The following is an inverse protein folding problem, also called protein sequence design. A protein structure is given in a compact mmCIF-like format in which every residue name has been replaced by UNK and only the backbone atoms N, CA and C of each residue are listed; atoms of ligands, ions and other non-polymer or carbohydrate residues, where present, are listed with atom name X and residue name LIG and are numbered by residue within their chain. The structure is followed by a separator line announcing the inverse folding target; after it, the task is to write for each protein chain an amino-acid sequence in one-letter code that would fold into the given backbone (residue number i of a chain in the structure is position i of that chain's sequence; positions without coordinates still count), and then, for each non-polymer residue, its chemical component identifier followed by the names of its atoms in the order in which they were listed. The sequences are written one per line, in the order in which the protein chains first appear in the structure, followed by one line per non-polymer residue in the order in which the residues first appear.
data_IF_954559393429
#
_entry.id   IF_954559393429
#
_cell.length_a   1.000
_cell.length_b   1.000
_cell.length_c   1.000
_cell.angle_alpha   90.00
_cell.angle_beta   90.00
_cell.angle_gamma   90.00
#
_symmetry.space_group_name_H-M   'P 1'
#
loop_
_entity.id
_entity.type
_entity.pdbx_description
1 polymer ?
#
# COMPACT_ATOMS: atom_id res chain seq x y z
N UNK A 1 -63.99 -26.42 31.97
CA UNK A 1 -65.08 -27.67 32.47
C UNK A 1 -64.93 -28.88 32.86
N UNK A 2 -64.74 -29.78 33.37
CA UNK A 2 -64.15 -31.40 33.39
C UNK A 2 -63.13 -31.35 34.24
N UNK A 3 -62.40 -31.71 35.19
CA UNK A 3 -62.85 -32.90 36.52
C UNK A 3 -60.91 -32.90 36.60
N UNK A 4 -60.29 -33.01 37.25
CA UNK A 4 -60.02 -33.07 38.48
C UNK A 4 -59.79 -34.92 39.04
N UNK A 5 -58.54 -35.00 39.86
CA UNK A 5 -58.23 -36.26 40.63
C UNK A 5 -56.79 -36.43 40.51
N UNK A 6 -56.09 -36.30 41.08
CA UNK A 6 -55.58 -36.20 42.91
C UNK A 6 -55.32 -37.96 43.36
N UNK A 7 -53.93 -38.00 43.44
CA UNK A 7 -53.14 -38.22 44.79
C UNK A 7 -53.35 -39.86 44.99
N UNK A 8 -52.81 -40.46 46.18
CA UNK A 8 -51.00 -40.99 46.70
C UNK A 8 -50.54 -42.42 46.78
N UNK A 9 -49.65 -42.54 47.43
CA UNK A 9 -49.32 -43.36 48.62
C UNK A 9 -48.00 -43.70 48.38
N UNK A 10 -47.01 -43.35 49.11
CA UNK A 10 -46.05 -44.60 50.06
C UNK A 10 -45.13 -44.96 49.82
N UNK A 11 -44.54 -45.61 50.62
CA UNK A 11 -43.22 -45.17 51.49
C UNK A 11 -42.46 -46.61 51.83
N UNK A 12 -41.02 -46.30 52.15
CA UNK A 12 -39.65 -47.24 52.11
C UNK A 12 -38.72 -46.94 52.60
N UNK A 13 -38.63 -46.11 53.68
CA UNK A 13 -37.41 -46.30 54.52
C UNK A 13 -36.34 -47.15 54.87
N UNK A 14 -35.37 -47.51 54.63
CA UNK A 14 -34.46 -48.21 54.95
C UNK A 14 -33.06 -47.78 55.18
N UNK A 15 -32.48 -47.54 56.23
CA UNK A 15 -31.41 -46.43 57.19
C UNK A 15 -30.28 -48.21 57.53
N UNK A 16 -29.37 -48.28 57.09
CA UNK A 16 -28.00 -48.54 57.69
C UNK A 16 -27.12 -47.83 57.76
N UNK A 17 -26.61 -47.56 58.63
CA UNK A 17 -25.86 -47.21 59.09
C UNK A 17 -24.21 -48.02 59.68
N UNK A 18 -22.94 -48.25 59.66
CA UNK A 18 -22.06 -47.44 60.07
C UNK A 18 -20.64 -48.00 59.02
N UNK A 19 -19.62 -47.07 58.32
CA UNK A 19 -18.12 -47.07 58.87
C UNK A 19 -17.67 -45.75 57.79
N UNK A 20 -17.16 -45.21 58.64
CA UNK A 20 -16.27 -43.96 58.28
C UNK A 20 -14.65 -44.67 57.66
N UNK A 21 -14.87 -44.49 56.38
CA UNK A 21 -13.39 -44.62 56.12
C UNK A 21 -13.03 -42.71 55.41
N UNK A 22 -12.24 -41.96 56.14
CA UNK A 22 -11.70 -41.19 55.64
C UNK A 22 -10.56 -41.48 54.40
N UNK A 23 -11.19 -41.27 52.75
CA UNK A 23 -9.84 -40.78 52.16
C UNK A 23 -10.20 -40.22 51.04
N UNK A 24 -9.34 -38.91 50.75
CA UNK A 24 -9.18 -38.05 49.81
C UNK A 24 -10.56 -37.21 49.00
N UNK A 25 -10.54 -36.08 49.45
CA UNK A 25 -11.04 -34.70 49.16
C UNK A 25 -10.36 -35.11 47.19
N UNK A 26 -10.85 -35.60 46.28
CA UNK A 26 -10.46 -35.37 45.19
C UNK A 26 -11.44 -33.56 44.51
N UNK A 27 -10.26 -32.67 44.81
CA UNK A 27 -10.33 -31.81 44.42
C UNK A 27 -11.24 -31.81 43.16
N UNK A 28 -12.60 -31.44 42.97
CA UNK A 28 -13.66 -31.02 41.57
C UNK A 28 -12.93 -29.53 41.24
N UNK A 29 -11.94 -29.53 40.58
CA UNK A 29 -11.49 -28.91 40.02
C UNK A 29 -12.54 -28.91 38.63
N UNK A 30 -13.49 -27.24 39.03
CA UNK A 30 -14.31 -27.25 38.32
C UNK A 30 -13.30 -26.71 36.77
N UNK A 31 -13.72 -27.15 35.88
CA UNK A 31 -13.32 -27.02 34.33
C UNK A 31 -13.96 -25.39 34.34
N UNK A 32 -13.33 -24.78 34.76
CA UNK A 32 -14.12 -23.12 34.32
C UNK A 32 -14.25 -23.51 32.88
N UNK A 33 -15.27 -23.60 32.02
CA UNK A 33 -15.34 -23.40 30.81
C UNK A 33 -14.93 -22.89 30.10
N UNK A 34 -13.72 -22.36 29.64
CA UNK A 34 -12.87 -21.20 28.80
C UNK A 34 -14.19 -20.70 27.85
N UNK A 35 -14.99 -20.04 28.43
CA UNK A 35 -16.01 -18.89 27.71
C UNK A 35 -14.63 -18.69 26.31
N UNK A 36 -14.97 -19.60 24.87
CA UNK A 36 -14.23 -18.83 23.40
C UNK A 36 -14.76 -16.90 23.57
N UNK A 37 -13.90 -16.51 24.09
CA UNK A 37 -13.46 -15.08 23.44
C UNK A 37 -14.77 -15.08 21.98
N UNK A 38 -16.26 -14.48 22.08
CA UNK A 38 -16.75 -14.62 21.01
C UNK A 38 -16.27 -13.61 19.69
N UNK A 39 -15.59 -14.09 18.68
CA UNK A 39 -14.70 -12.81 18.01
C UNK A 39 -15.70 -13.07 17.21
N UNK A 40 -15.92 -12.31 16.28
CA UNK A 40 -16.21 -11.66 14.91
C UNK A 40 -15.28 -11.01 13.90
N UNK A 41 -15.20 -11.14 12.43
CA UNK A 41 -14.10 -10.60 12.05
C UNK A 41 -15.07 -8.78 11.21
N UNK A 42 -14.46 -7.86 11.09
CA UNK A 42 -14.82 -6.52 10.56
C UNK A 42 -14.28 -7.00 9.26
N UNK A 43 -14.39 -6.57 7.79
CA UNK A 43 -13.87 -6.63 6.30
C UNK A 43 -14.91 -5.23 5.91
N UNK A 44 -13.44 -4.66 5.06
CA UNK A 44 -14.12 -3.74 4.09
C UNK A 44 -13.33 -3.11 3.34
N UNK A 45 -13.62 -1.92 2.82
CA UNK A 45 -12.63 -1.29 2.23
C UNK A 45 -12.90 0.47 2.21
N UNK A 46 -11.82 1.01 2.76
CA UNK A 46 -11.84 2.54 2.60
C UNK A 46 -11.30 3.40 1.28
N UNK A 47 -12.21 3.82 0.91
CA UNK A 47 -12.39 4.75 -0.39
C UNK A 47 -12.13 6.64 0.02
N UNK A 48 -11.89 7.45 -1.02
CA UNK A 48 -12.20 8.84 -0.99
C UNK A 48 -13.53 9.12 -1.70
N UNK A 49 -14.57 9.44 -1.03
CA UNK A 49 -15.90 9.79 -1.64
C UNK A 49 -15.47 10.73 -2.95
N UNK A 50 -14.46 11.93 -3.59
CA UNK A 50 -14.19 13.02 -3.91
C UNK A 50 -13.67 12.64 -5.33
N UNK A 51 -12.36 11.48 -4.75
CA UNK A 51 -11.52 10.84 -6.25
C UNK A 51 -11.88 9.44 -7.04
N UNK A 52 -12.59 8.65 -5.81
CA UNK A 52 -12.71 7.37 -5.97
C UNK A 52 -11.48 6.97 -6.19
N UNK A 53 -10.59 7.30 -4.87
CA UNK A 53 -9.19 6.64 -5.42
C UNK A 53 -9.34 5.77 -3.48
N UNK A 54 -8.43 4.48 -3.60
CA UNK A 54 -7.84 4.21 -2.68
C UNK A 54 -7.44 4.52 -1.67
N UNK A 55 -7.46 4.18 -0.26
CA UNK A 55 -6.79 5.12 0.97
C UNK A 55 -5.68 3.84 1.19
N UNK A 56 -4.70 3.57 1.17
CA UNK A 56 -3.55 2.95 1.85
C UNK A 56 -3.31 3.35 3.18
N UNK A 57 -2.94 2.70 4.38
CA UNK A 57 -2.81 3.41 5.18
C UNK A 57 -3.98 4.44 6.54
N UNK A 58 -5.15 4.29 6.24
CA UNK A 58 -6.08 4.70 6.53
C UNK A 58 -6.10 4.15 7.85
N UNK A 59 -6.18 4.68 9.55
CA UNK A 59 -6.69 4.05 10.37
C UNK A 59 -7.89 3.59 10.74
N UNK A 60 -8.49 2.30 11.03
CA UNK A 60 -9.68 1.84 11.14
C UNK A 60 -9.36 1.49 12.38
N UNK A 61 -10.58 2.08 13.70
CA UNK A 61 -10.65 2.07 14.70
C UNK A 61 -11.72 1.65 15.17
N UNK A 62 -12.17 1.04 16.64
CA UNK A 62 -13.06 0.76 17.47
C UNK A 62 -13.34 1.74 18.32
N UNK A 63 -14.04 2.87 18.28
CA UNK A 63 -14.18 4.03 19.47
C UNK A 63 -14.02 3.46 20.68
N UNK A 64 -13.57 3.64 21.61
CA UNK A 64 -13.88 3.11 23.06
C UNK A 64 -12.78 1.50 23.76
N UNK A 65 -12.34 1.37 22.55
CA UNK A 65 -11.43 0.02 22.33
C UNK A 65 -10.29 0.28 21.82
N UNK A 66 -8.81 -0.64 22.14
CA UNK A 66 -7.57 -0.38 21.38
C UNK A 66 -7.68 -1.37 20.14
N UNK A 67 -8.70 -1.89 19.41
CA UNK A 67 -8.81 -3.08 18.32
C UNK A 67 -8.47 -1.90 17.13
N UNK A 68 -7.62 -1.73 16.41
CA UNK A 68 -7.81 -1.36 15.56
C UNK A 68 -6.72 -2.00 13.82
N UNK A 69 -7.38 -1.42 12.60
CA UNK A 69 -6.47 -2.07 11.71
C UNK A 69 -6.51 -0.96 10.93
N UNK A 70 -5.01 -1.14 10.32
CA UNK A 70 -4.52 -0.60 8.87
C UNK A 70 -5.13 -0.68 7.25
N UNK A 71 -5.30 0.01 7.02
CA UNK A 71 -5.80 -0.71 5.21
C UNK A 71 -4.55 -0.29 4.77
N UNK A 72 -4.96 -1.72 3.52
CA UNK A 72 -3.52 -2.77 2.60
C UNK A 72 -4.10 -1.56 1.72
N UNK A 73 -3.11 -1.78 0.83
CA UNK A 73 -2.40 -1.27 -0.56
C UNK A 73 -4.03 -0.93 -1.62
N UNK A 74 -4.92 -1.89 -1.56
CA UNK A 74 -6.08 -1.66 -2.12
C UNK A 74 -7.38 -1.22 -1.05
N UNK A 75 -6.89 -0.47 -0.48
CA UNK A 75 -7.70 -0.29 0.83
C UNK A 75 -8.60 -0.64 1.41
N UNK A 76 -8.15 -1.78 1.31
CA UNK A 76 -9.14 -3.47 2.09
C UNK A 76 -8.37 -3.13 3.58
N UNK A 77 -9.62 -3.51 4.53
CA UNK A 77 -8.91 -4.10 6.13
C UNK A 77 -9.31 -4.60 6.46
N UNK A 78 -9.04 -5.57 7.31
CA UNK A 78 -9.46 -6.61 8.23
C UNK A 78 -9.04 -6.60 9.81
N UNK A 79 -10.29 -6.78 10.64
CA UNK A 79 -10.34 -6.13 12.14
C UNK A 79 -10.90 -7.56 12.64
N UNK A 80 -10.30 -8.27 13.79
CA UNK A 80 -10.91 -9.42 14.40
C UNK A 80 -11.08 -8.81 16.03
N UNK A 81 -12.72 -8.67 16.03
CA UNK A 81 -12.93 -7.91 17.72
C UNK A 81 -14.02 -8.82 18.36
N UNK A 82 -14.25 -9.21 19.62
CA UNK A 82 -15.01 -9.36 20.45
C UNK A 82 -16.52 -9.22 19.99
N UNK A 83 -17.44 -9.98 19.92
CA UNK A 83 -18.88 -9.70 19.33
C UNK A 83 -19.46 -8.78 19.95
N UNK A 84 -20.01 -7.51 20.02
CA UNK A 84 -20.81 -6.53 20.97
C UNK A 84 -20.94 -5.42 19.57
N UNK A 85 -21.34 -4.52 20.32
CA UNK A 85 -22.11 -3.02 19.39
C UNK A 85 -20.64 -2.27 19.75
N UNK A 86 -20.26 -1.48 18.06
CA UNK A 86 -18.80 -0.38 18.13
C UNK A 86 -19.48 0.80 17.22
N UNK A 87 -18.52 1.64 17.80
CA UNK A 87 -18.42 2.92 16.86
C UNK A 87 -16.98 2.64 16.21
N UNK A 88 -17.01 2.03 14.54
CA UNK A 88 -16.13 2.13 13.57
C UNK A 88 -15.76 3.52 13.68
N UNK A 89 -14.77 4.16 13.70
CA UNK A 89 -13.91 5.18 13.37
C UNK A 89 -13.03 5.17 12.48
N UNK A 90 -13.24 5.88 11.29
CA UNK A 90 -11.93 5.51 10.35
C UNK A 90 -11.47 7.02 10.05
N UNK A 91 -10.13 7.55 9.83
CA UNK A 91 -9.28 8.53 10.16
C UNK A 91 -8.57 8.94 9.26
N UNK A 92 -7.98 9.93 8.33
CA UNK A 92 -7.30 9.41 6.66
C UNK A 92 -6.64 10.50 7.08
N UNK A 93 -4.83 11.22 7.14
CA UNK A 93 -4.27 12.43 7.35
C UNK A 93 -5.00 13.76 6.53
N UNK A 94 -6.17 14.15 6.23
CA UNK A 94 -6.63 15.72 5.31
C UNK A 94 -7.67 15.02 4.91
N UNK A 95 -8.48 14.28 5.22
CA UNK A 95 -9.49 14.28 5.18
C UNK A 95 -10.43 13.87 6.61
N UNK A 96 -11.72 14.50 6.36
CA UNK A 96 -12.98 14.28 7.74
C UNK A 96 -13.11 13.06 8.21
N UNK A 97 -12.91 13.13 9.62
CA UNK A 97 -13.22 11.45 10.01
C UNK A 97 -14.41 11.27 9.95
N UNK A 98 -15.29 9.95 9.98
CA UNK A 98 -16.18 9.07 9.48
C UNK A 98 -16.23 8.33 10.89
N UNK A 99 -17.33 8.35 11.56
CA UNK A 99 -18.01 7.48 12.74
C UNK A 99 -19.32 6.53 12.23
N UNK A 100 -19.28 5.57 12.17
CA UNK A 100 -20.11 4.60 11.85
C UNK A 100 -20.59 3.31 12.97
N UNK A 101 -22.00 3.24 13.32
CA UNK A 101 -22.51 2.34 14.18
C UNK A 101 -22.01 1.21 13.62
N UNK A 102 -21.82 0.28 13.74
CA UNK A 102 -21.67 -1.18 13.69
C UNK A 102 -21.91 -2.24 15.09
N UNK A 103 -22.77 -3.40 14.70
CA UNK A 103 -23.34 -4.71 15.35
C UNK A 103 -22.63 -5.81 14.90
N UNK A 104 -21.67 -5.98 15.62
CA UNK A 104 -20.73 -7.64 15.30
C UNK A 104 -21.53 -8.81 16.14
N UNK A 105 -22.39 -9.67 15.52
CA UNK A 105 -22.48 -10.88 15.82
C UNK A 105 -21.31 -12.25 15.58
N UNK A 106 -21.84 -13.01 16.79
CA UNK A 106 -20.49 -14.32 17.51
C UNK A 106 -20.64 -15.19 15.85
N UNK A 107 -19.17 -15.14 16.01
CA UNK A 107 -18.61 -15.23 14.65
C UNK A 107 -18.95 -15.09 13.07
N UNK A 108 -19.77 -13.91 12.97
CA UNK A 108 -20.36 -13.19 12.08
C UNK A 108 -18.83 -12.75 10.86
N UNK A 109 -18.90 -12.43 10.21
CA UNK A 109 -18.41 -11.44 9.44
C UNK A 109 -18.72 -10.42 8.74
N UNK A 110 -18.97 -9.34 9.20
CA UNK A 110 -19.84 -8.00 8.70
C UNK A 110 -18.63 -7.07 7.68
N UNK A 111 -19.23 -7.07 6.72
CA UNK A 111 -18.80 -6.02 5.47
C UNK A 111 -19.11 -4.78 5.85
N UNK A 112 -18.22 -3.67 6.35
CA UNK A 112 -18.92 -2.50 5.89
C UNK A 112 -17.21 -1.48 5.20
N UNK A 113 -18.02 -1.14 3.81
CA UNK A 113 -17.22 -0.18 2.96
C UNK A 113 -17.05 1.56 3.58
N UNK A 114 -16.40 2.08 3.55
CA UNK A 114 -16.39 3.73 4.18
C UNK A 114 -15.79 4.32 3.45
N UNK A 115 -16.66 5.67 3.26
CA UNK A 115 -16.27 6.76 2.07
C UNK A 115 -15.78 7.93 2.86
N UNK A 116 -14.02 8.21 2.44
CA UNK A 116 -13.63 9.57 3.29
C UNK A 116 -13.89 10.66 2.44
N UNK A 117 -14.34 12.31 2.61
CA UNK A 117 -14.14 13.05 1.98
C UNK A 117 -13.31 14.18 2.52
N UNK A 118 -13.18 15.09 2.08
CA UNK A 118 -12.84 16.56 3.04
C UNK A 118 -13.98 17.37 2.77
N UNK A 119 -14.32 18.03 4.09
CA UNK A 119 -15.67 19.39 4.37
C UNK A 119 -15.46 20.15 2.75
N UNK A 120 -14.81 20.58 1.90
CA UNK A 120 -14.63 21.37 0.34
C UNK A 120 -15.72 20.52 -0.49
N UNK A 121 -17.10 20.53 -0.07
CA UNK A 121 -17.85 20.78 -0.71
C UNK A 121 -18.95 21.64 -0.67
N UNK A 122 -18.67 22.92 -1.39
CA UNK A 122 -19.64 24.08 -1.49
C UNK A 122 -19.06 25.18 -2.37
N UNK A 123 -18.38 24.38 -4.06
CA UNK A 123 -18.08 25.30 -4.85
C UNK A 123 -17.77 24.50 -6.16
N UNK A 124 -18.54 24.73 -7.03
CA UNK A 124 -19.11 23.45 -8.53
C UNK A 124 -17.07 22.93 -8.42
N UNK A 125 -17.71 22.06 -9.11
CA UNK A 125 -16.00 21.39 -9.07
C UNK A 125 -14.96 21.80 -10.24
N UNK A 126 -13.97 22.51 -9.48
CA UNK A 126 -12.52 22.38 -10.15
C UNK A 126 -11.67 21.33 -9.57
N UNK A 127 -11.55 19.92 -9.84
CA UNK A 127 -11.17 18.99 -9.17
C UNK A 127 -9.86 19.14 -9.14
N UNK A 128 -8.80 19.93 -8.34
CA UNK A 128 -7.08 19.25 -8.05
C UNK A 128 -6.99 18.44 -7.15
N UNK A 129 -7.17 16.69 -7.53
CA UNK A 129 -7.96 16.13 -6.02
C UNK A 129 -6.21 15.33 -6.43
N UNK A 130 -5.59 14.78 -7.40
CA UNK A 130 -4.66 13.73 -7.22
C UNK A 130 -3.38 14.52 -6.60
N UNK A 131 -2.60 15.39 -6.90
CA UNK A 131 -1.60 15.32 -6.24
C UNK A 131 -1.19 15.92 -4.58
N UNK A 132 -2.51 16.28 -4.10
CA UNK A 132 -2.74 16.23 -2.79
C UNK A 132 -2.92 15.02 -1.99
N UNK A 133 -3.13 13.90 -2.57
CA UNK A 133 -4.00 12.62 -2.61
C UNK A 133 -2.40 11.81 -2.49
N UNK A 134 -1.76 11.68 -3.25
CA UNK A 134 -0.97 10.69 -3.44
C UNK A 134 0.82 11.27 -2.05
N UNK A 135 0.48 12.38 -2.21
CA UNK A 135 1.72 13.22 -0.82
C UNK A 135 1.03 12.84 0.43
N UNK A 136 -0.49 13.09 0.77
CA UNK A 136 -1.18 12.82 1.82
C UNK A 136 -0.63 11.23 2.18
N UNK A 137 -0.75 10.24 1.48
CA UNK A 137 -0.35 8.53 1.15
C UNK A 137 0.57 9.05 2.01
N UNK A 138 2.03 9.15 1.21
CA UNK A 138 3.43 9.16 1.03
C UNK A 138 3.58 9.50 2.51
N UNK A 139 3.19 10.73 3.04
CA UNK A 139 3.18 10.90 4.43
C UNK A 139 2.86 9.94 5.79
N UNK A 140 1.66 9.36 5.06
CA UNK A 140 1.01 8.73 6.16
C UNK A 140 1.96 7.22 6.08
N UNK A 141 2.20 7.26 5.29
CA UNK A 141 2.88 5.55 4.87
C UNK A 141 4.28 5.70 5.86
N UNK A 142 5.23 7.20 5.35
CA UNK A 142 6.03 7.71 6.22
C UNK A 142 6.10 7.65 7.69
N UNK A 143 5.29 8.42 7.99
CA UNK A 143 5.14 8.42 9.61
C UNK A 143 4.78 7.04 10.06
N UNK A 144 4.02 6.10 9.76
CA UNK A 144 4.13 5.06 9.79
C UNK A 144 5.38 3.60 9.97
N UNK A 145 6.06 4.37 9.22
CA UNK A 145 7.50 2.99 9.04
C UNK A 145 7.97 3.24 10.66
N UNK A 146 8.81 1.75 10.68
CA UNK A 146 9.50 1.61 11.68
C UNK A 146 11.03 1.95 11.44
N UNK A 147 11.26 2.10 10.22
CA UNK A 147 12.51 2.54 9.40
C UNK A 147 13.01 4.26 9.30
N UNK A 148 13.51 4.89 8.78
CA UNK A 148 14.60 5.81 8.46
C UNK A 148 13.69 5.73 6.92
N UNK A 149 13.07 6.00 6.75
CA UNK A 149 12.30 5.87 5.36
C UNK A 149 12.02 7.06 4.95
N UNK A 150 12.49 7.46 3.31
CA UNK A 150 11.49 8.54 2.72
C UNK A 150 10.70 8.10 1.50
N UNK A 151 9.61 8.53 1.54
CA UNK A 151 8.16 8.08 0.86
C UNK A 151 8.09 9.42 -0.45
N UNK A 152 7.93 9.57 -1.36
CA UNK A 152 7.63 9.95 -2.16
C UNK A 152 6.16 9.82 -2.91
N UNK A 153 5.59 10.63 -3.02
CA UNK A 153 4.61 10.38 -4.34
C UNK A 153 5.52 10.39 -5.66
N UNK A 154 4.81 9.77 -6.77
CA UNK A 154 5.04 10.43 -7.95
C UNK A 154 5.19 11.34 -8.76
N UNK A 155 3.67 11.70 -8.45
CA UNK A 155 2.74 12.84 -8.27
C UNK A 155 3.52 14.29 -7.83
N UNK A 156 4.23 14.39 -6.59
CA UNK A 156 4.23 15.20 -5.49
C UNK A 156 4.93 16.37 -6.27
N UNK A 157 5.27 16.44 -7.15
CA UNK A 157 5.76 17.45 -8.10
C UNK A 157 6.17 18.07 -9.32
N UNK A 158 4.10 17.60 -9.72
CA UNK A 158 4.00 17.73 -11.29
C UNK A 158 3.99 16.48 -11.94
N UNK A 159 3.50 16.66 -12.95
CA UNK A 159 3.37 16.15 -14.25
C UNK A 159 5.06 16.03 -14.54
N UNK A 160 5.84 14.42 -13.82
CA UNK A 160 6.99 14.22 -14.65
C UNK A 160 6.57 13.31 -15.77
N UNK A 161 6.67 14.48 -17.31
CA UNK A 161 7.12 13.44 -18.09
C UNK A 161 8.94 13.26 -17.82
N UNK A 162 9.50 12.87 -16.74
CA UNK A 162 10.80 13.07 -16.67
C UNK A 162 11.44 11.89 -16.30
N UNK A 163 12.79 11.22 -15.54
CA UNK A 163 13.07 10.17 -15.15
C UNK A 163 12.60 10.19 -13.42
N UNK A 164 12.09 9.26 -12.92
CA UNK A 164 12.47 8.90 -11.45
C UNK A 164 13.55 9.10 -11.04
N UNK A 165 14.89 8.87 -11.61
CA UNK A 165 16.08 9.56 -10.84
C UNK A 165 16.06 11.31 -10.68
N UNK A 166 15.33 11.85 -11.41
CA UNK A 166 15.43 12.97 -10.82
C UNK A 166 14.11 14.00 -9.83
N UNK A 167 13.19 12.85 -9.56
CA UNK A 167 12.76 12.74 -8.24
C UNK A 167 13.69 12.58 -6.67
N UNK A 168 14.49 11.31 -7.55
CA UNK A 168 15.46 10.99 -6.03
C UNK A 168 16.39 11.64 -5.83
N UNK A 169 16.85 12.86 -6.56
CA UNK A 169 17.57 13.87 -6.23
C UNK A 169 17.43 15.22 -5.70
N UNK A 170 15.51 15.26 -5.59
CA UNK A 170 15.26 16.17 -4.92
C UNK A 170 15.18 15.57 -3.16
N UNK A 171 15.07 14.77 -2.75
CA UNK A 171 15.94 14.26 -1.46
C UNK A 171 16.98 14.07 -1.03
N UNK A 172 16.88 14.96 0.06
CA UNK A 172 18.29 14.95 1.37
C UNK A 172 19.03 13.69 1.31
N UNK A 173 20.61 14.17 1.16
CA UNK A 173 21.16 13.00 0.86
C UNK A 173 21.18 12.18 0.18
N UNK A 174 20.62 12.16 -1.27
CA UNK A 174 20.44 11.67 -2.46
C UNK A 174 21.04 12.62 -3.54
N UNK A 175 21.95 11.79 -4.03
CA UNK A 175 23.12 12.74 -5.12
C UNK A 175 22.35 12.10 -6.30
N UNK A 176 22.47 12.53 -7.64
CA UNK A 176 22.84 12.24 -8.97
C UNK A 176 23.56 12.03 -9.90
N UNK A 177 24.14 11.40 -10.54
CA UNK A 177 24.95 11.38 -11.38
C UNK A 177 24.55 11.38 -12.51
N UNK A 178 24.74 12.67 -13.33
CA UNK A 178 24.12 12.93 -14.81
C UNK A 178 25.18 13.00 -15.54
N UNK A 179 24.44 11.74 -16.62
CA UNK A 179 25.16 11.56 -17.40
C UNK A 179 23.89 11.84 -19.12
N UNK A 180 24.85 12.96 -19.84
CA UNK A 180 24.16 13.75 -20.88
C UNK A 180 22.91 14.33 -20.37
N UNK A 181 22.75 14.42 -19.12
CA UNK A 181 22.02 15.76 -18.86
C UNK A 181 20.55 15.13 -18.07
N UNK A 182 20.40 13.80 -18.17
CA UNK A 182 19.86 13.02 -17.39
C UNK A 182 20.38 12.20 -15.94
N UNK A 183 19.61 12.30 -15.08
CA UNK A 183 20.01 11.45 -13.67
C UNK A 183 19.90 10.14 -13.71
N UNK A 184 21.08 9.70 -14.23
CA UNK A 184 21.06 8.10 -14.42
C UNK A 184 21.70 6.74 -13.82
N UNK A 185 22.37 7.29 -12.47
CA UNK A 185 22.58 6.70 -11.39
C UNK A 185 22.33 7.77 -9.89
N UNK A 186 22.05 6.55 -9.07
CA UNK A 186 22.16 7.73 -7.66
C UNK A 186 23.00 6.73 -6.82
N UNK A 187 23.41 7.84 -5.89
CA UNK A 187 24.15 7.78 -5.01
C UNK A 187 23.63 8.84 -3.23
N UNK A 188 23.22 7.75 -2.35
CA UNK A 188 22.69 7.74 -1.06
C UNK A 188 24.06 8.21 -0.11
N UNK A 189 24.21 9.50 0.41
CA UNK A 189 25.20 9.88 1.57
C UNK A 189 26.59 9.51 0.88
N UNK A 190 26.65 9.95 -0.46
CA UNK A 190 27.76 9.51 -0.90
C UNK A 190 28.37 8.41 -1.11
N UNK A 191 27.67 7.12 -0.57
CA UNK A 191 28.36 6.08 -0.99
C UNK A 191 28.04 5.51 -2.88
N UNK A 192 28.89 4.93 -3.21
CA UNK A 192 29.24 4.35 -4.09
C UNK A 192 27.86 3.69 -5.01
N UNK A 193 27.29 3.85 -6.14
CA UNK A 193 26.11 3.68 -6.77
C UNK A 193 25.72 1.97 -6.91
N UNK A 194 27.15 1.19 -6.83
CA UNK A 194 27.42 -0.17 -6.69
C UNK A 194 26.61 -0.71 -5.44
N UNK A 195 27.01 0.26 -4.15
CA UNK A 195 26.26 -0.30 -2.83
C UNK A 195 24.70 -0.03 -2.51
N UNK A 196 24.23 0.26 -3.58
CA UNK A 196 22.73 0.84 -3.70
C UNK A 196 21.85 -0.13 -3.90
N UNK A 197 20.49 -1.42 -3.23
CA UNK A 197 20.00 -1.76 -4.01
C UNK A 197 19.07 -0.96 -4.49
N UNK A 198 18.14 -1.49 -5.59
CA UNK A 198 17.05 -0.95 -7.01
C UNK A 198 15.87 -2.12 -6.64
N UNK A 199 15.04 -2.04 -6.31
CA UNK A 199 13.81 -2.64 -6.34
C UNK A 199 12.73 -2.17 -6.88
N UNK A 200 12.06 -3.00 -7.76
CA UNK A 200 10.09 -2.53 -7.86
C UNK A 200 9.81 -3.33 -7.44
N UNK A 201 8.26 -2.81 -6.35
CA UNK A 201 7.36 -3.52 -5.71
C UNK A 201 7.88 -4.21 -4.44
N UNK A 202 9.16 -4.53 -4.55
CA UNK A 202 10.02 -5.25 -3.68
C UNK A 202 10.58 -6.69 -4.32
N UNK A 203 10.68 -6.43 -5.62
CA UNK A 203 11.54 -7.40 -6.26
C UNK A 203 12.88 -6.88 -6.88
N UNK A 204 13.79 -7.26 -6.80
CA UNK A 204 15.18 -6.70 -7.44
C UNK A 204 15.34 -6.55 -8.89
N UNK A 205 15.16 -5.48 -9.48
CA UNK A 205 15.65 -4.99 -10.81
C UNK A 205 16.76 -5.33 -10.99
N UNK A 206 17.14 -6.46 -11.70
CA UNK A 206 18.65 -6.58 -12.95
C UNK A 206 18.58 -5.38 -13.83
N UNK A 207 19.67 -4.90 -14.29
CA UNK A 207 20.06 -4.05 -14.73
C UNK A 207 21.28 -4.62 -15.62
N UNK A 208 20.87 -4.93 -17.15
CA UNK A 208 22.19 -5.07 -18.01
C UNK A 208 23.35 -4.15 -18.56
N UNK A 209 24.09 -3.42 -17.87
CA UNK A 209 24.37 -2.05 -17.97
C UNK A 209 25.63 -3.09 -18.91
N UNK A 210 25.69 -2.32 -19.89
CA UNK A 210 26.63 -3.02 -21.63
C UNK A 210 28.25 -2.95 -21.31
N UNK A 211 28.65 -2.92 -19.47
CA UNK A 211 29.95 -2.42 -20.04
C UNK A 211 30.70 -2.63 -18.76
N UNK A 212 30.65 -3.81 -17.79
CA UNK A 212 30.98 -3.93 -16.34
C UNK A 212 30.43 -5.34 -15.68
N UNK A 213 31.04 -6.21 -14.70
CA UNK A 213 30.51 -6.55 -13.40
C UNK A 213 30.20 -5.77 -12.52
N UNK A 214 29.24 -4.29 -13.03
CA UNK A 214 28.58 -3.48 -12.09
C UNK A 214 27.45 -3.91 -11.77
N UNK A 215 26.71 -3.59 -10.66
CA UNK A 215 25.36 -3.69 -9.74
C UNK A 215 24.58 -1.99 -10.31
N UNK A 216 24.83 -1.56 -11.06
CA UNK A 216 24.08 -0.23 -11.34
C UNK A 216 22.96 -0.29 -12.10
N UNK A 217 21.89 0.69 -11.35
CA UNK A 217 21.16 0.45 -11.97
C UNK A 217 20.56 1.86 -13.21
N UNK A 218 20.00 1.79 -14.10
CA UNK A 218 20.22 3.06 -14.44
C UNK A 218 18.40 3.52 -14.60
N UNK A 219 17.99 4.49 -13.82
CA UNK A 219 16.58 5.27 -14.06
C UNK A 219 16.04 5.69 -15.13
N UNK A 220 17.28 5.70 -16.01
CA UNK A 220 16.44 5.93 -17.25
C UNK A 220 15.44 5.14 -17.71
N UNK A 221 15.79 3.40 -18.00
CA UNK A 221 14.93 3.07 -18.39
C UNK A 221 13.46 2.81 -18.11
N UNK A 222 13.17 3.38 -16.46
CA UNK A 222 11.42 3.50 -16.06
C UNK A 222 11.13 4.48 -16.67
N UNK A 223 9.92 4.80 -16.70
CA UNK A 223 9.18 6.04 -16.51
C UNK A 223 8.22 6.07 -15.50
N UNK A 224 8.49 7.18 -15.07
CA UNK A 224 7.80 7.86 -13.61
C UNK A 224 6.79 7.87 -13.78
N UNK A 225 6.00 8.00 -14.75
CA UNK A 225 4.39 7.75 -14.68
C UNK A 225 4.20 6.34 -14.40
N UNK A 226 5.08 5.37 -14.78
CA UNK A 226 4.94 4.01 -14.33
C UNK A 226 4.81 3.82 -12.80
N UNK A 227 5.46 4.74 -12.70
CA UNK A 227 5.45 4.33 -10.75
C UNK A 227 4.52 5.28 -9.87
N UNK A 228 4.23 4.99 -8.65
CA UNK A 228 2.97 5.40 -8.16
C UNK A 228 3.93 6.29 -6.96
N UNK A 229 5.14 5.55 -6.10
CA UNK A 229 5.82 6.69 -5.50
C UNK A 229 7.27 5.39 -5.29
N UNK A 230 8.22 6.23 -4.36
CA UNK A 230 9.54 5.87 -4.45
C UNK A 230 9.42 5.89 -2.91
N UNK A 231 10.53 4.90 -2.51
CA UNK A 231 10.62 4.47 -0.79
C UNK A 231 12.23 4.33 -0.43
N UNK A 232 12.65 5.79 -0.74
CA UNK A 232 14.23 5.65 -0.24
C UNK A 232 14.22 5.29 1.42
N UNK A 233 15.37 3.72 1.53
CA UNK A 233 15.62 3.92 2.92
C UNK A 233 17.24 4.16 3.07
N UNK A 234 17.79 5.07 3.59
CA UNK A 234 18.68 5.53 3.84
C UNK A 234 19.79 4.80 5.15
N UNK A 235 18.91 3.78 6.03
CA UNK A 235 19.73 3.26 6.99
C UNK A 235 19.04 1.30 6.72
N UNK A 236 19.94 0.83 6.55
CA UNK A 236 18.90 -0.96 6.46
C UNK A 236 18.41 -1.25 7.89
N UNK A 237 17.64 -2.21 7.44
CA UNK A 237 16.92 -2.34 8.60
C UNK A 237 17.43 -4.42 8.47
N UNK A 238 17.44 -4.89 9.40
CA UNK A 238 18.09 -6.55 9.75
C UNK A 238 16.86 -7.27 8.83
N UNK A 239 15.60 -6.96 8.21
CA UNK A 239 15.12 -7.73 7.00
C UNK A 239 15.04 -7.63 5.53
N UNK A 240 16.20 -6.39 5.66
CA UNK A 240 16.97 -5.83 4.35
C UNK A 240 17.96 -7.02 3.83
N UNK A 241 18.00 -7.20 2.45
CA UNK A 241 19.37 -7.79 2.04
C UNK A 241 20.76 -6.92 2.63
N UNK A 242 21.17 -7.82 2.53
CA UNK A 242 22.93 -7.08 3.32
C UNK A 242 23.75 -6.73 1.90
N UNK A 243 22.87 -6.51 0.87
CA UNK A 243 23.86 -5.32 0.07
C UNK A 243 23.37 -4.40 -0.31
N UNK A 244 22.56 -3.73 0.61
CA UNK A 244 21.90 -2.57 0.88
C UNK A 244 22.71 -1.07 1.98
N UNK A 245 23.91 -1.42 1.59
CA UNK A 245 25.19 -0.70 2.37
C UNK A 245 24.71 0.78 2.31
N UNK A 246 24.48 1.26 1.09
CA UNK A 246 24.20 2.24 0.40
C UNK A 246 23.39 3.12 0.61
N UNK A 247 22.48 2.38 0.99
CA UNK A 247 20.57 2.53 1.12
C UNK A 247 20.15 1.45 0.01
N UNK A 248 18.68 1.66 0.10
CA UNK A 248 17.96 1.15 -0.73
C UNK A 248 17.23 2.00 -1.26
N UNK A 249 16.75 1.83 -2.20
CA UNK A 249 15.14 2.35 -3.51
C UNK A 249 14.19 1.50 -3.92
N UNK A 250 13.22 1.61 -3.22
CA UNK A 250 11.99 1.00 -3.88
C UNK A 250 11.57 1.88 -4.76
N UNK A 251 10.78 1.18 -5.77
CA UNK A 251 10.26 1.80 -6.62
C UNK A 251 8.37 1.19 -6.86
N UNK A 252 7.49 1.75 -6.08
CA UNK A 252 6.13 1.33 -6.39
C UNK A 252 5.53 1.15 -7.76
N UNK A 253 5.62 0.31 -8.57
CA UNK A 253 4.31 0.78 -9.52
C UNK A 253 3.45 0.80 -9.27
N UNK A 254 2.19 1.99 -10.77
CA UNK A 254 0.65 1.99 -10.38
C UNK A 254 0.02 0.75 -10.69
N UNK A 255 -0.97 0.77 -9.76
CA UNK A 255 -1.55 -0.84 -9.59
C UNK A 255 -2.74 -0.28 -9.90
N UNK A 256 -3.74 -1.27 -11.04
CA UNK A 256 -5.03 -0.92 -11.26
C UNK A 256 -6.24 -0.84 -10.24
N UNK A 257 -5.80 -1.83 -9.47
CA UNK A 257 -6.27 -1.98 -7.34
C UNK A 257 -6.30 -0.21 -6.48
N UNK A 258 -5.01 0.10 -7.37
CA UNK A 258 -5.12 1.63 -6.08
C UNK A 258 -6.66 2.38 -6.24
N UNK A 259 -6.92 2.64 -7.71
CA UNK A 259 -8.51 2.89 -7.86
C UNK A 259 -9.92 2.69 -7.83
N UNK A 260 -10.88 2.82 -7.19
CA UNK A 260 -12.11 2.51 -6.85
C UNK A 260 -12.94 2.54 -8.31
N UNK A 261 -12.98 3.66 -9.05
CA UNK A 261 -13.07 3.73 -10.15
C UNK A 261 -12.75 2.88 -11.10
N UNK A 262 -13.67 2.15 -11.94
CA UNK A 262 -13.48 0.66 -12.90
C UNK A 262 -12.54 1.13 -14.11
N UNK A 263 -12.23 2.57 -14.30
CA UNK A 263 -11.58 2.90 -15.55
C UNK A 263 -10.53 4.27 -15.51
N UNK A 264 -9.39 4.17 -15.69
CA UNK A 264 -8.62 5.57 -15.38
C UNK A 264 -7.62 5.33 -17.19
N UNK A 265 -7.93 6.36 -17.38
CA UNK A 265 -6.57 7.03 -18.70
C UNK A 265 -6.40 8.12 -18.12
N UNK A 266 -4.96 8.05 -18.22
CA UNK A 266 -3.97 9.48 -17.84
C UNK A 266 -2.93 9.42 -19.40
N UNK A 267 -3.20 10.60 -20.29
CA UNK A 267 -2.15 10.88 -21.39
C UNK A 267 -1.37 12.21 -20.94
N UNK A 268 -0.10 11.89 -21.66
CA UNK A 268 0.97 12.85 -20.80
C UNK A 268 1.12 13.41 -22.03
N UNK A 269 1.74 14.49 -22.41
CA UNK A 269 2.84 15.40 -23.46
C UNK A 269 3.06 16.44 -23.01
N UNK A 270 4.38 16.30 -23.22
CA UNK A 270 5.48 17.30 -22.69
C UNK A 270 6.73 17.45 -24.06
N UNK A 271 7.42 18.73 -23.57
CA UNK A 271 8.89 18.92 -24.08
C UNK A 271 9.75 19.42 -23.66
N UNK A 272 11.13 18.83 -23.79
CA UNK A 272 12.21 18.77 -22.52
C UNK A 272 12.93 19.82 -23.67
N UNK A 273 13.89 20.98 -23.30
CA UNK A 273 14.86 21.43 -23.80
C UNK A 273 15.31 22.57 -23.14
N UNK A 274 16.68 22.22 -23.22
CA UNK A 274 17.97 23.34 -22.47
C UNK A 274 17.52 24.68 -23.31
N UNK A 275 17.15 25.73 -22.64
CA UNK A 275 17.11 27.01 -23.25
C UNK A 275 18.22 28.01 -23.36
N UNK A 276 19.31 27.56 -23.08
CA UNK A 276 20.77 28.24 -23.14
C UNK A 276 21.62 27.54 -23.80
N UNK A 277 21.37 26.15 -24.36
CA UNK A 277 22.20 25.64 -25.29
C UNK A 277 22.05 25.23 -26.70
N UNK A 278 22.13 25.96 -27.47
CA UNK A 278 21.99 26.14 -28.67
C UNK A 278 22.37 25.02 -29.99
N UNK A 279 22.81 24.08 -29.20
CA UNK A 279 22.79 23.13 -29.82
C UNK A 279 21.34 22.14 -29.51
N UNK A 280 20.73 22.08 -28.48
CA UNK A 280 20.05 21.35 -27.81
C UNK A 280 18.76 21.28 -28.80
N UNK A 281 17.72 19.93 -28.92
CA UNK A 281 16.69 19.97 -29.95
C UNK A 281 15.66 19.61 -29.08
N UNK A 282 14.53 20.27 -29.19
CA UNK A 282 13.60 19.86 -28.14
C UNK A 282 13.08 18.04 -28.11
N UNK A 283 12.97 17.60 -27.04
CA UNK A 283 12.74 16.24 -26.85
C UNK A 283 11.56 16.23 -26.31
N UNK A 284 10.34 15.73 -27.22
CA UNK A 284 8.96 15.59 -26.67
C UNK A 284 9.32 14.24 -26.24
N UNK A 285 8.29 14.09 -25.15
CA UNK A 285 7.87 13.02 -24.43
C UNK A 285 6.30 12.71 -24.56
N UNK A 286 5.89 11.62 -24.49
CA UNK A 286 4.35 11.49 -24.68
C UNK A 286 4.27 9.93 -24.04
N UNK A 287 3.13 10.01 -22.96
CA UNK A 287 2.98 8.92 -22.63
C UNK A 287 1.50 8.98 -22.27
N UNK A 288 0.88 7.45 -21.94
CA UNK A 288 -0.31 7.08 -22.48
C UNK A 288 -0.14 5.46 -21.12
N UNK A 289 -0.82 6.14 -20.03
CA UNK A 289 -0.90 5.13 -19.30
C UNK A 289 -3.14 4.69 -19.08
N UNK A 290 -3.07 3.53 -19.10
CA UNK A 290 -4.29 2.82 -18.93
C UNK A 290 -4.20 1.94 -17.82
N UNK A 291 -5.62 1.75 -17.03
CA UNK A 291 -5.90 1.24 -16.22
C UNK A 291 -7.41 1.21 -15.24
N UNK A 292 -7.48 -0.92 -15.36
CA UNK A 292 -9.27 -0.77 -15.85
C UNK A 292 -9.57 -2.16 -14.52
N UNK A 293 -10.30 -2.10 -13.36
CA UNK A 293 -10.87 -3.06 -12.76
C UNK A 293 -12.57 -3.86 -13.34
N UNK A 294 -12.05 -5.31 -13.57
CA UNK A 294 -13.21 -5.99 -14.08
C UNK A 294 -13.49 -6.52 -12.86
N UNK A 295 -14.64 -6.38 -12.45
CA UNK A 295 -15.68 -6.93 -11.61
C UNK A 295 -15.13 -6.84 -10.01
N UNK A 296 -14.32 -6.03 -9.73
CA UNK A 296 -13.25 -6.08 -8.05
C UNK A 296 -12.45 -7.03 -8.03
N UNK A 297 -11.97 -7.78 -9.04
CA UNK A 297 -11.46 -9.64 -9.57
C UNK A 297 -10.40 -9.38 -10.25
N UNK A 298 -10.02 -8.82 -11.51
CA UNK A 298 -9.30 -9.03 -12.03
C UNK A 298 -8.65 -6.98 -12.71
N UNK A 299 -7.63 -7.51 -12.34
CA UNK A 299 -7.31 -5.93 -12.72
C UNK A 299 -5.91 -6.04 -13.76
N UNK A 300 -6.31 -4.63 -14.80
CA UNK A 300 -5.35 -4.69 -16.11
C UNK A 300 -4.94 -3.33 -15.98
N UNK A 301 -3.77 -3.31 -15.68
CA UNK A 301 -2.96 -1.72 -16.05
C UNK A 301 -1.58 -2.10 -17.59
N UNK A 302 -2.19 -0.72 -18.20
CA UNK A 302 -0.86 -0.75 -19.01
C UNK A 302 -0.41 0.43 -19.25
N UNK A 303 1.18 0.59 -19.35
CA UNK A 303 1.86 1.94 -19.15
C UNK A 303 2.63 1.86 -21.13
N UNK A 304 2.25 3.17 -21.58
CA UNK A 304 3.11 3.13 -22.84
C UNK A 304 3.85 4.45 -22.87
N UNK A 305 5.18 4.55 -22.77
CA UNK A 305 5.84 6.01 -22.87
C UNK A 305 7.19 5.99 -23.86
N UNK A 306 7.16 6.71 -24.45
CA UNK A 306 7.67 7.07 -25.31
C UNK A 306 8.85 8.45 -25.05
N UNK A 307 9.86 8.02 -25.05
CA UNK A 307 11.12 9.11 -24.84
C UNK A 307 12.33 8.84 -25.52
N UNK A 308 12.68 10.37 -26.07
CA UNK A 308 13.79 10.04 -27.18
C UNK A 308 14.64 10.24 -26.32
N UNK A 309 15.61 9.29 -25.84
CA UNK A 309 17.07 10.02 -25.24
C UNK A 309 17.80 9.88 -26.62
N UNK A 310 18.46 10.81 -27.00
CA UNK A 310 19.46 11.51 -27.51
C UNK A 310 21.06 10.89 -27.06
N UNK A 311 21.31 9.82 -26.90
CA UNK A 311 22.76 9.26 -26.42
C UNK A 311 22.88 8.94 -27.70
N UNK A 312 23.71 9.47 -28.94
CA UNK A 312 24.15 8.84 -30.16
C UNK A 312 25.51 8.19 -29.83
N UNK A 313 25.28 6.70 -29.40
CA UNK A 313 26.54 5.67 -29.23
C UNK A 313 26.06 4.55 -30.10
N UNK A 314 26.45 4.99 -31.20
CA UNK A 314 26.77 3.69 -32.46
C UNK A 314 25.45 3.16 -32.91
N UNK A 315 25.20 3.53 -34.39
CA UNK A 315 24.39 2.76 -34.37
C UNK A 315 25.29 1.53 -35.31
N UNK A 316 24.57 0.39 -34.95
CA UNK A 316 25.45 -0.97 -35.66
C UNK A 316 24.08 -1.24 -36.52
N UNK A 317 24.09 -0.85 -37.87
CA UNK A 317 23.68 -1.64 -38.91
C UNK A 317 23.76 -2.84 -39.51
N UNK A 318 23.64 -4.00 -39.18
CA UNK A 318 23.89 -5.17 -39.70
C UNK A 318 23.29 -4.47 -41.13
N UNK A 319 24.13 -4.71 -42.33
CA UNK A 319 24.08 -5.11 -43.43
C UNK A 319 24.14 -6.33 -44.06
N UNK A 320 22.55 -6.92 -44.66
CA UNK A 320 22.48 -8.69 -45.14
C UNK A 320 23.34 -8.07 -46.36
N UNK A 321 24.49 -8.84 -46.62
CA UNK A 321 25.54 -9.15 -48.03
C UNK A 321 25.13 -10.50 -48.32
N UNK A 322 23.90 -10.93 -49.14
CA UNK A 322 23.49 -12.01 -50.24
C UNK A 322 25.08 -11.84 -51.35
N UNK A 323 25.71 -12.93 -51.47
CA UNK A 323 26.67 -13.13 -52.05
C UNK A 323 26.55 -13.75 -53.73
N UNK A 324 26.68 -13.16 -54.53
CA UNK A 324 26.20 -13.83 -56.06
C UNK A 324 26.27 -15.20 -56.10
#
# INVERSE_FOLDING_TARGET
MKRKNAIPLMLGWIAIGVASTDAIHAADSGFAGATMQQTGTITGRVSNAATNTNLEGAMVRLEGTNYSAITERDGTYRLHVPAGEYQLRTSYTGLDEQTVPLSIQNGAMVRRDIELTAGIYKMSPFTVAGEREGNAQAITLQRRSDGVKTIVAADAFGSLAGNPGDLLVRLPGVNGESVGGDNRFMQIRGLHQNLLSVTMDGDRIAEATSSGTTREFNFTKINADAIERIEVVKSPTPDMDGDSIGGAVNMVSKSAFDSTGERRIRASFGAIWRAFDPRDTPRWCYSLSYSEVFGGKLAVAFNAADRRYMSLIASNSQSHQLLP
#
